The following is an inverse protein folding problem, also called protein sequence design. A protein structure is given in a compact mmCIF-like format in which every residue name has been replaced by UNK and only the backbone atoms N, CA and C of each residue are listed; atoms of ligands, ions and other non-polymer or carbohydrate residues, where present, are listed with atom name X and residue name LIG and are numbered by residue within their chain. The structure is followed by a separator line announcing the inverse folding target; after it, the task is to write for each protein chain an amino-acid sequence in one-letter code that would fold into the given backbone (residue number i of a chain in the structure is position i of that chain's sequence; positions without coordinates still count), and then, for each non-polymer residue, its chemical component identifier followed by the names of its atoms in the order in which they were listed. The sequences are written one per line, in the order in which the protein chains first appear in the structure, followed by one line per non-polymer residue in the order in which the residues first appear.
data_IF_575538425599
#
_entry.id   IF_575538425599
#
_cell.length_a   1.000
_cell.length_b   1.000
_cell.length_c   1.000
_cell.angle_alpha   90.00
_cell.angle_beta   90.00
_cell.angle_gamma   90.00
#
_symmetry.space_group_name_H-M   'P 1'
#
loop_
_entity.id
_entity.type
_entity.pdbx_description
1 polymer ?
#
# COMPACT_ATOMS: atom_id res chain seq x y z
N UNK A 1 10.91 7.17 18.76
CA UNK A 1 11.86 8.01 17.66
C UNK A 1 10.74 8.44 16.60
N UNK A 2 10.09 9.40 16.47
CA UNK A 2 9.13 9.75 15.36
C UNK A 2 9.67 10.47 13.99
N UNK A 3 8.79 9.94 13.04
CA UNK A 3 9.55 10.45 11.35
C UNK A 3 8.45 10.43 10.75
N UNK A 4 9.10 12.12 10.19
CA UNK A 4 7.70 13.49 9.36
C UNK A 4 7.78 12.60 7.80
N UNK A 5 6.28 12.13 7.44
CA UNK A 5 6.35 12.17 5.93
C UNK A 5 5.54 13.30 5.49
N UNK A 6 5.66 13.36 4.00
CA UNK A 6 4.93 14.33 3.75
C UNK A 6 4.13 13.97 2.50
N UNK A 7 2.94 14.27 2.55
CA UNK A 7 1.73 13.21 1.35
C UNK A 7 0.99 14.58 0.80
N UNK A 8 0.72 14.79 -0.39
CA UNK A 8 -0.03 15.57 -1.09
C UNK A 8 -2.08 15.67 0.12
N UNK A 9 -2.72 16.55 -0.50
CA UNK A 9 -3.73 17.07 0.45
C UNK A 9 -4.82 15.65 0.16
N UNK A 10 -4.64 15.12 -1.03
CA UNK A 10 -5.72 14.18 -1.27
C UNK A 10 -5.41 13.20 -0.49
N UNK A 11 -4.07 12.23 -0.69
CA UNK A 11 -3.55 11.64 0.56
C UNK A 11 -4.18 11.96 1.89
N UNK A 12 -3.61 13.03 2.50
CA UNK A 12 -4.01 13.55 3.62
C UNK A 12 -5.60 13.34 3.84
N UNK A 13 -6.79 13.65 2.94
CA UNK A 13 -8.11 13.67 3.06
C UNK A 13 -8.15 12.29 3.12
N UNK A 14 -7.72 11.49 2.20
CA UNK A 14 -8.10 9.83 2.62
C UNK A 14 -7.89 9.68 3.86
N UNK A 15 -6.85 9.48 4.40
CA UNK A 15 -6.56 9.17 6.01
C UNK A 15 -7.49 9.69 6.53
N UNK A 16 -7.69 11.20 6.92
CA UNK A 16 -8.30 11.63 7.87
C UNK A 16 -9.78 11.02 7.43
N UNK A 17 -10.27 10.61 6.49
CA UNK A 17 -11.53 9.94 6.25
C UNK A 17 -11.79 8.82 7.34
N UNK A 18 -10.40 7.90 7.01
CA UNK A 18 -10.20 6.43 7.00
C UNK A 18 -9.91 6.63 9.23
N UNK A 19 -9.60 7.38 10.03
CA UNK A 19 -9.12 8.25 11.10
C UNK A 19 -10.17 8.04 12.19
N UNK A 20 -10.05 6.99 13.00
CA UNK A 20 -11.37 6.98 14.02
C UNK A 20 -11.07 8.46 14.96
N UNK A 21 -11.98 8.83 15.22
CA UNK A 21 -12.42 9.99 16.38
C UNK A 21 -11.16 10.09 17.46
N UNK A 22 -10.62 9.24 17.71
CA UNK A 22 -9.80 9.04 19.32
C UNK A 22 -8.61 8.19 18.62
N UNK A 23 -8.19 8.11 17.45
CA UNK A 23 -7.39 7.48 16.53
C UNK A 23 -6.32 8.62 16.39
N UNK A 24 -4.70 8.20 16.18
CA UNK A 24 -3.80 9.01 15.76
C UNK A 24 -3.62 8.67 14.28
N UNK A 25 -2.76 9.74 13.20
CA UNK A 25 -2.55 9.13 11.81
C UNK A 25 -1.17 8.03 12.26
N UNK A 26 -0.45 8.07 13.38
CA UNK A 26 0.29 6.81 13.23
C UNK A 26 -0.11 5.14 13.83
N UNK A 27 -0.98 5.52 14.42
CA UNK A 27 -2.23 3.79 14.83
C UNK A 27 -3.04 3.64 13.90
N UNK A 28 -3.25 4.63 12.78
CA UNK A 28 -4.49 4.27 11.52
C UNK A 28 -3.48 3.80 10.92
N UNK A 29 -2.14 4.13 10.49
CA UNK A 29 -0.89 3.79 9.71
C UNK A 29 -0.63 2.33 10.09
N UNK A 30 -0.55 1.89 11.11
CA UNK A 30 -0.28 0.82 12.07
C UNK A 30 -0.88 -0.32 12.07
N UNK A 31 -2.46 -0.02 11.90
CA UNK A 31 -3.48 -1.01 11.79
C UNK A 31 -3.59 -1.58 10.29
N UNK A 32 -3.53 0.07 9.00
CA UNK A 32 -3.21 -0.46 7.72
C UNK A 32 -2.45 -1.30 7.13
N UNK A 33 -0.95 -1.14 8.38
CA UNK A 33 -0.06 -2.22 7.71
C UNK A 33 -0.04 -3.53 8.56
N UNK A 34 -0.78 -3.71 9.09
CA UNK A 34 -1.29 -4.84 9.94
C UNK A 34 -2.44 -5.65 9.22
N UNK A 35 -3.28 -5.17 8.40
CA UNK A 35 -4.64 -5.02 7.64
C UNK A 35 -3.63 -5.63 6.35
N UNK A 36 -2.71 -4.73 6.22
CA UNK A 36 -1.89 -5.45 4.17
C UNK A 36 -1.24 -6.57 4.48
N UNK A 37 -0.33 -6.83 6.09
CA UNK A 37 0.43 -7.27 6.05
C UNK A 37 -0.36 -8.97 6.40
N UNK A 38 -1.40 -8.61 6.96
CA UNK A 38 -2.76 -10.08 7.04
C UNK A 38 -2.94 -10.58 6.02
N UNK A 39 -3.47 -8.88 5.17
CA UNK A 39 -3.74 -9.57 3.73
C UNK A 39 -2.92 -10.23 2.34
N UNK A 40 -1.50 -9.38 2.71
CA UNK A 40 -0.60 -9.82 1.80
C UNK A 40 0.35 -11.44 2.04
N UNK A 41 -0.36 -12.03 3.81
CA UNK A 41 0.20 -13.21 4.41
C UNK A 41 -1.23 -14.21 3.66
N UNK A 42 -2.08 -13.48 3.99
CA UNK A 42 -2.97 -14.18 3.30
C UNK A 42 -3.56 -14.32 2.15
N UNK A 43 -3.30 -13.61 0.94
CA UNK A 43 -2.75 -13.26 -0.08
C UNK A 43 -1.87 -14.01 -0.68
N UNK A 44 -0.58 -14.14 -0.31
CA UNK A 44 0.93 -14.87 -0.54
C UNK A 44 0.49 -16.44 -0.32
N UNK A 45 -0.65 -16.85 0.76
CA UNK A 45 -1.01 -18.03 1.07
C UNK A 45 -1.49 -18.50 -0.73
N UNK A 46 -2.28 -17.16 -1.45
CA UNK A 46 -2.67 -17.52 -2.65
C UNK A 46 -1.77 -17.41 -3.87
N UNK A 47 -1.41 -16.96 -3.42
CA UNK A 47 0.30 -16.40 -4.59
C UNK A 47 1.02 -17.54 -4.56
N UNK A 48 0.89 -18.32 -3.76
CA UNK A 48 2.23 -19.13 -3.51
C UNK A 48 1.77 -20.59 -4.61
N UNK A 49 2.46 -20.28 -5.32
CA UNK A 49 2.08 -20.86 -6.67
C UNK A 49 1.68 -20.45 -7.69
N UNK A 50 1.16 -18.64 -7.94
CA UNK A 50 0.29 -18.33 -9.76
C UNK A 50 1.58 -17.24 -9.84
N UNK A 51 1.46 -17.29 -10.93
CA UNK A 51 2.51 -16.40 -11.73
C UNK A 51 2.25 -14.53 -11.58
N UNK A 52 1.39 -14.37 -10.85
CA UNK A 52 1.19 -13.10 -10.35
C UNK A 52 1.74 -11.83 -10.03
N UNK A 53 3.36 -12.68 -9.26
CA UNK A 53 4.42 -11.94 -8.79
C UNK A 53 5.45 -11.55 -10.44
N UNK A 54 5.18 -12.31 -11.19
CA UNK A 54 5.64 -12.46 -12.84
C UNK A 54 4.90 -11.33 -14.12
N UNK A 55 3.72 -11.27 -13.57
CA UNK A 55 2.70 -10.33 -14.10
C UNK A 55 2.66 -8.79 -13.61
N UNK A 56 2.69 -8.55 -12.43
CA UNK A 56 3.08 -7.50 -11.55
C UNK A 56 4.63 -7.23 -11.82
N UNK A 57 5.48 -7.77 -12.34
CA UNK A 57 6.92 -7.29 -12.94
C UNK A 57 6.88 -7.11 -14.52
N UNK A 58 5.97 -7.65 -15.23
CA UNK A 58 5.72 -7.07 -16.40
C UNK A 58 5.03 -5.99 -16.78
N UNK A 59 3.97 -5.74 -15.85
CA UNK A 59 2.79 -4.42 -15.70
C UNK A 59 4.01 -3.24 -15.82
N UNK A 60 4.89 -3.59 -14.71
CA UNK A 60 6.00 -2.46 -14.33
C UNK A 60 6.77 -2.50 -15.72
N UNK A 61 7.25 -3.23 -16.23
CA UNK A 61 8.28 -3.19 -17.01
C UNK A 61 7.60 -2.44 -18.50
N UNK A 62 6.66 -2.95 -18.93
CA UNK A 62 5.39 -2.24 -19.80
C UNK A 62 5.01 -1.03 -19.46
N UNK A 63 4.79 -0.60 -18.33
CA UNK A 63 4.72 0.56 -17.73
C UNK A 63 5.54 1.67 -17.78
N UNK A 64 7.08 1.24 -17.61
CA UNK A 64 8.04 1.98 -17.73
C UNK A 64 8.77 1.99 -19.35
N UNK A 65 8.28 1.23 -20.38
CA UNK A 65 8.42 1.26 -21.77
C UNK A 65 7.75 2.42 -22.25
N UNK A 66 6.41 2.53 -21.63
CA UNK A 66 5.09 3.80 -22.67
C UNK A 66 5.58 5.04 -22.22
N UNK A 67 6.52 5.53 -20.88
CA UNK A 67 6.74 6.68 -20.36
C UNK A 67 8.45 6.86 -21.12
N UNK A 68 9.01 6.03 -21.88
CA UNK A 68 10.04 6.35 -22.80
C UNK A 68 9.91 7.08 -24.19
N UNK A 69 8.77 7.77 -24.55
CA UNK A 69 8.90 8.73 -26.38
C UNK A 69 8.80 9.69 -26.35
#
# INVERSE_FOLDING_TARGET
MSKSIRVDDETHSALAALKGDDETFNDLLARLLEERRKSVREGAGLWEGTDAAEKARDARKEMKRSVGK
#
